data_IF_849791805302
#
_entry.id   IF_849791805302
#
_cell.length_a   1.000
_cell.length_b   1.000
_cell.length_c   1.000
_cell.angle_alpha   90.00
_cell.angle_beta   90.00
_cell.angle_gamma   90.00
#
_symmetry.space_group_name_H-M   'P 1'
#
loop_
_entity.id
_entity.type
_entity.pdbx_description
1 polymer ?
#
# COMPACT_ATOMS: atom_id res chain seq x y z
N UNK A 1 -27.12 6.36 -2.81
CA UNK A 1 -26.22 4.72 -2.04
C UNK A 1 -25.12 4.99 -1.33
N UNK A 2 -25.56 4.66 -0.12
CA UNK A 2 -24.35 4.73 1.00
C UNK A 2 -23.19 3.67 -0.01
N UNK A 3 -22.00 3.27 0.49
CA UNK A 3 -21.44 2.40 0.24
C UNK A 3 -21.30 1.10 1.02
N UNK A 4 -21.81 1.53 2.21
CA UNK A 4 -22.48 0.26 3.23
C UNK A 4 -22.70 -1.09 2.79
N UNK A 5 -22.39 -1.90 2.55
CA UNK A 5 -22.58 -3.16 1.86
C UNK A 5 -22.30 -3.37 0.20
N UNK A 6 -21.34 -2.85 -0.01
CA UNK A 6 -20.11 -3.22 -1.20
C UNK A 6 -19.38 -4.03 -0.64
N UNK A 7 -19.17 -5.21 -1.49
CA UNK A 7 -18.07 -5.52 -1.20
C UNK A 7 -17.35 -5.99 -2.18
N UNK A 8 -15.86 -6.28 -2.54
CA UNK A 8 -14.79 -6.77 -3.52
C UNK A 8 -13.64 -8.26 -2.65
N UNK A 9 -14.00 -8.99 -3.91
CA UNK A 9 -12.88 -9.88 -3.68
C UNK A 9 -11.72 -9.32 -4.64
N UNK A 10 -10.52 -9.44 -3.65
CA UNK A 10 -9.02 -8.98 -3.94
C UNK A 10 -8.25 -9.71 -4.30
N UNK A 11 -7.64 -9.98 -5.22
CA UNK A 11 -6.47 -11.18 -5.35
C UNK A 11 -4.94 -10.49 -5.96
N UNK A 12 -4.25 -10.47 -4.79
CA UNK A 12 -2.88 -9.70 -4.76
C UNK A 12 -1.46 -11.08 -5.24
N UNK A 13 -1.14 -10.55 -5.58
CA UNK A 13 0.30 -11.19 -5.87
C UNK A 13 0.36 -11.39 -7.49
N UNK A 14 1.53 -11.31 -8.32
CA UNK A 14 2.08 -11.69 -9.28
C UNK A 14 3.29 -12.38 -9.71
N UNK A 15 3.10 -13.42 -10.52
CA UNK A 15 4.43 -13.73 -10.55
C UNK A 15 6.12 -13.27 -10.70
N UNK A 16 6.76 -13.48 -9.67
CA UNK A 16 8.27 -12.69 -9.65
C UNK A 16 9.30 -13.91 -8.63
N UNK A 17 10.66 -13.76 -9.12
CA UNK A 17 11.40 -14.81 -8.54
C UNK A 17 12.42 -14.21 -7.97
N UNK A 18 13.09 -12.77 -8.13
CA UNK A 18 13.89 -12.14 -8.11
C UNK A 18 13.83 -11.62 -7.02
N UNK A 19 14.87 -10.52 -6.03
CA UNK A 19 14.71 -9.85 -5.02
C UNK A 19 15.17 -8.87 -4.83
N UNK A 20 15.04 -7.54 -5.22
CA UNK A 20 15.09 -6.29 -5.10
C UNK A 20 15.44 -5.14 -4.11
N UNK A 21 15.86 -4.22 -3.59
CA UNK A 21 16.44 -3.92 -2.44
C UNK A 21 15.21 -2.80 -2.26
N UNK A 22 14.51 -2.25 -3.59
CA UNK A 22 13.72 -1.38 -3.15
C UNK A 22 12.56 -0.88 -4.59
N UNK A 23 12.05 0.36 -4.25
CA UNK A 23 11.19 0.43 -5.53
C UNK A 23 11.37 1.97 -5.55
N UNK A 24 11.33 2.79 -7.02
CA UNK A 24 12.09 3.78 -7.32
C UNK A 24 10.26 4.14 -7.70
N UNK A 25 10.20 5.99 -7.43
CA UNK A 25 9.68 6.58 -8.73
C UNK A 25 9.10 7.60 -8.38
N UNK A 26 7.86 8.28 -9.50
CA UNK A 26 7.40 9.35 -9.41
C UNK A 26 6.07 9.71 -9.10
N UNK A 27 5.59 10.70 -7.76
CA UNK A 27 4.21 10.49 -7.52
C UNK A 27 3.99 12.22 -7.36
N UNK A 28 2.45 12.40 -7.15
CA UNK A 28 1.96 14.03 -7.19
C UNK A 28 0.76 13.08 -6.88
N UNK A 29 0.25 13.46 -4.96
CA UNK A 29 -0.78 13.48 -4.76
C UNK A 29 -1.27 14.76 -3.97
N UNK A 30 -2.82 14.50 -4.31
CA UNK A 30 -3.66 16.18 -4.38
C UNK A 30 -4.94 14.90 -2.73
N UNK A 31 -5.31 15.22 -1.52
CA UNK A 31 -6.34 14.50 -1.22
C UNK A 31 -7.22 15.64 -0.73
N UNK A 32 -8.38 14.32 -1.01
CA UNK A 32 -10.00 15.03 -0.64
C UNK A 32 -9.89 15.37 1.14
N UNK A 33 -11.01 16.00 1.58
CA UNK A 33 -11.47 15.77 2.71
C UNK A 33 -11.97 14.28 3.28
N UNK A 34 -11.70 13.19 4.24
CA UNK A 34 -12.38 11.88 4.02
C UNK A 34 -13.99 12.40 4.05
N UNK A 35 -14.94 12.35 2.90
CA UNK A 35 -16.39 12.77 3.64
C UNK A 35 -16.98 11.21 3.06
N UNK A 36 -16.47 9.98 3.50
CA UNK A 36 -17.08 8.75 3.08
C UNK A 36 -16.40 8.17 4.48
N UNK A 37 -16.91 7.34 5.59
CA UNK A 37 -16.55 6.21 6.29
C UNK A 37 -17.65 4.95 6.29
N UNK A 38 -17.02 4.09 6.26
CA UNK A 38 -17.70 2.75 6.06
C UNK A 38 -17.18 2.35 7.20
N UNK A 39 -16.07 2.05 7.41
CA UNK A 39 -15.10 0.72 8.72
C UNK A 39 -14.29 1.65 8.85
N UNK A 40 -13.72 1.79 10.20
CA UNK A 40 -12.00 2.60 10.56
C UNK A 40 -11.41 1.41 10.96
N UNK A 41 -10.16 1.38 10.76
CA UNK A 41 -9.33 0.39 11.11
C UNK A 41 -8.91 0.97 12.79
N UNK A 42 -8.83 0.09 13.58
CA UNK A 42 -8.36 -0.11 14.58
C UNK A 42 -7.31 0.57 15.15
N UNK A 43 -7.44 1.42 15.68
CA UNK A 43 -6.02 2.35 16.49
C UNK A 43 -5.85 3.50 15.46
N UNK A 44 -7.18 3.95 14.97
CA UNK A 44 -7.24 4.92 13.46
C UNK A 44 -7.97 5.54 14.21
N UNK A 45 -7.99 7.41 14.01
CA UNK A 45 -9.01 7.95 14.44
C UNK A 45 -9.08 8.73 13.15
N UNK A 46 -10.43 8.59 12.33
CA UNK A 46 -11.26 9.64 11.59
C UNK A 46 -12.46 10.46 11.69
N UNK A 47 -12.61 11.81 11.33
CA UNK A 47 -13.73 12.41 11.55
C UNK A 47 -13.85 12.97 10.23
N UNK A 48 -15.18 12.19 9.91
CA UNK A 48 -15.77 12.83 8.62
C UNK A 48 -15.74 14.00 8.20
N UNK A 49 -15.68 14.60 7.11
CA UNK A 49 -15.22 16.22 7.05
C UNK A 49 -14.33 16.58 7.68
N UNK A 50 -13.42 16.61 8.29
CA UNK A 50 -12.03 16.97 8.91
C UNK A 50 -10.96 16.46 8.81
N UNK A 51 -11.28 15.05 8.61
CA UNK A 51 -9.59 13.94 8.59
C UNK A 51 -9.49 14.26 7.20
N UNK A 52 -7.90 15.02 6.60
CA UNK A 52 -7.63 14.72 5.22
C UNK A 52 -7.14 12.93 4.98
N UNK A 53 -7.68 13.04 3.76
CA UNK A 53 -7.37 11.29 3.01
C UNK A 53 -5.54 11.40 3.12
N UNK A 54 -4.98 9.77 3.10
CA UNK A 54 -3.86 10.06 2.55
C UNK A 54 -3.76 9.07 1.73
N UNK A 55 -2.75 9.19 0.52
CA UNK A 55 -2.44 7.85 -0.38
C UNK A 55 -1.61 6.58 0.43
N UNK A 56 -1.34 5.54 -0.28
CA UNK A 56 -0.64 4.47 -0.05
C UNK A 56 0.27 3.84 -0.83
N UNK A 57 1.81 3.86 -1.05
CA UNK A 57 2.20 3.27 -2.27
C UNK A 57 3.06 2.11 -1.35
N UNK A 58 2.74 0.94 -1.92
CA UNK A 58 3.68 0.15 -0.84
C UNK A 58 3.96 -1.65 -1.83
N UNK A 59 5.61 -2.26 -1.45
CA UNK A 59 5.69 -3.19 -2.42
C UNK A 59 5.66 -3.94 -1.05
N UNK A 60 5.63 -5.63 -1.39
CA UNK A 60 5.74 -6.98 -0.78
C UNK A 60 6.03 -7.96 -1.76
N UNK A 61 6.98 -8.62 -1.32
CA UNK A 61 7.85 -9.98 -1.63
C UNK A 61 7.03 -11.36 -0.45
N UNK A 62 6.57 -12.06 -1.72
CA UNK A 62 5.61 -12.96 -1.12
C UNK A 62 5.92 -14.83 -1.64
N UNK A 63 5.61 -15.56 -1.10
CA UNK A 63 5.77 -17.16 -1.17
C UNK A 63 4.22 -17.54 -1.98
N UNK A 64 3.22 -16.59 -2.02
CA UNK A 64 2.15 -17.22 -2.63
C UNK A 64 1.47 -15.84 -2.53
N UNK A 65 0.44 -15.99 -3.83
CA UNK A 65 -1.11 -15.12 -3.94
C UNK A 65 -1.87 -14.97 -2.94
N UNK A 66 -2.67 -13.68 -2.29
CA UNK A 66 -3.41 -13.62 -1.42
C UNK A 66 -4.66 -13.27 -1.73
N UNK A 67 -5.75 -14.04 -1.45
CA UNK A 67 -7.64 -13.55 -1.73
C UNK A 67 -8.22 -13.35 -0.51
N UNK A 68 -8.31 -12.25 -0.66
CA UNK A 68 -9.74 -11.99 0.23
C UNK A 68 -10.60 -10.96 -0.13
N UNK A 69 -11.72 -10.82 0.70
CA UNK A 69 -12.77 -9.77 0.77
C UNK A 69 -12.46 -8.56 1.77
N UNK A 70 -12.53 -7.63 1.30
CA UNK A 70 -12.84 -6.24 1.91
C UNK A 70 -13.40 -6.03 3.05
N UNK A 71 -14.85 -6.87 3.18
CA UNK A 71 -15.40 -7.08 4.61
C UNK A 71 -15.72 -7.86 5.41
N UNK A 72 -14.13 -8.57 4.96
CA UNK A 72 -13.80 -9.60 6.02
C UNK A 72 -12.11 -9.42 6.23
N UNK A 73 -11.67 -8.36 7.40
CA UNK A 73 -10.62 -7.98 8.12
C UNK A 73 -9.82 -9.17 8.34
N UNK A 74 -10.73 -9.82 9.09
CA UNK A 74 -9.89 -11.66 9.59
C UNK A 74 -8.73 -12.08 8.45
N UNK A 75 -9.59 -11.23 7.08
CA UNK A 75 -8.65 -11.85 6.04
C UNK A 75 -7.61 -10.80 5.23
N UNK A 76 -7.36 -9.65 5.90
CA UNK A 76 -6.80 -8.74 5.35
C UNK A 76 -4.92 -9.10 5.70
N UNK A 77 -4.28 -8.78 4.15
CA UNK A 77 -2.93 -9.40 4.49
C UNK A 77 -2.20 -8.54 5.60
N UNK A 78 -1.50 -9.52 6.38
CA UNK A 78 -0.49 -8.93 8.02
C UNK A 78 0.98 -9.04 7.45
N UNK A 79 1.24 -7.60 6.77
CA UNK A 79 2.71 -7.66 5.97
C UNK A 79 3.85 -8.24 7.41
N UNK A 80 3.57 -7.68 8.57
CA UNK A 80 5.04 -7.87 9.10
C UNK A 80 4.67 -9.10 9.95
N UNK A 81 3.50 -10.28 10.58
CA UNK A 81 3.38 -10.94 11.05
C UNK A 81 3.41 -12.17 10.14
N UNK A 82 2.75 -12.32 8.97
CA UNK A 82 2.60 -12.98 8.18
C UNK A 82 3.77 -13.74 7.34
N UNK A 83 3.76 -15.21 7.82
CA UNK A 83 5.07 -15.79 7.54
C UNK A 83 5.19 -15.86 5.47
N UNK A 84 4.35 -15.87 4.80
CA UNK A 84 3.92 -16.00 3.48
C UNK A 84 4.74 -14.65 2.68
N UNK A 85 5.01 -13.88 3.96
CA UNK A 85 5.24 -12.18 3.51
C UNK A 85 7.14 -12.30 3.47
N UNK A 86 8.01 -11.99 3.02
CA UNK A 86 9.30 -12.07 2.69
C UNK A 86 9.83 -11.03 3.05
N UNK A 87 9.36 -9.96 2.35
CA UNK A 87 9.97 -8.23 2.24
C UNK A 87 8.58 -7.30 2.06
N UNK A 88 8.90 -6.06 3.20
CA UNK A 88 7.87 -4.89 2.69
C UNK A 88 8.33 -3.69 2.84
N UNK A 89 7.89 -2.78 2.07
CA UNK A 89 8.09 -1.56 1.69
C UNK A 89 7.21 -0.52 1.57
N UNK A 90 6.95 0.36 2.73
CA UNK A 90 5.94 1.29 2.07
C UNK A 90 6.49 2.72 2.39
N UNK A 91 5.08 4.01 1.45
CA UNK A 91 5.40 5.56 1.57
C UNK A 91 5.61 5.41 2.58
N UNK A 92 6.61 6.61 3.71
CA UNK A 92 6.80 6.95 4.77
C UNK A 92 5.65 7.95 5.22
N UNK A 93 4.99 8.45 4.09
CA UNK A 93 3.90 9.15 4.82
C UNK A 93 2.85 9.12 3.22
N UNK A 94 1.41 9.23 3.65
CA UNK A 94 0.69 9.96 2.24
C UNK A 94 0.24 11.10 2.19
N UNK A 95 0.97 12.06 3.20
CA UNK A 95 0.22 13.27 3.17
C UNK A 95 0.20 13.96 1.66
N UNK A 96 -0.40 15.31 1.22
CA UNK A 96 0.14 15.58 0.30
C UNK A 96 1.63 16.32 -0.06
N UNK A 97 1.49 15.85 -1.67
CA UNK A 97 2.99 16.04 -1.84
C UNK A 97 2.92 17.80 -2.03
N UNK A 98 4.08 17.94 -2.11
CA UNK A 98 4.19 19.72 -1.69
C UNK A 98 4.89 19.84 -3.53
N UNK A 99 4.08 21.47 -3.89
CA UNK A 99 4.09 21.69 -4.96
C UNK A 99 3.32 21.61 -6.25
N UNK A 100 3.59 21.73 -7.58
CA UNK A 100 2.72 21.32 -8.64
C UNK A 100 3.43 19.94 -9.44
N UNK A 101 4.56 19.99 -9.04
CA UNK A 101 5.09 18.82 -9.96
C UNK A 101 5.33 17.28 -9.26
N UNK A 102 5.84 16.18 -10.04
CA UNK A 102 5.73 15.06 -9.19
C UNK A 102 7.41 15.09 -8.55
N UNK A 103 6.95 14.34 -7.32
CA UNK A 103 7.95 13.86 -6.11
C UNK A 103 8.87 12.84 -6.30
N UNK A 104 10.00 12.73 -6.32
CA UNK A 104 10.86 11.44 -6.64
C UNK A 104 10.54 10.56 -5.11
N UNK A 105 10.13 9.14 -5.01
CA UNK A 105 10.40 8.88 -4.01
C UNK A 105 11.49 7.34 -4.13
N UNK A 106 11.70 6.96 -2.95
CA UNK A 106 12.76 5.65 -2.79
C UNK A 106 11.99 5.06 -1.36
N UNK A 107 11.38 3.63 -2.10
CA UNK A 107 11.34 2.75 -0.57
C UNK A 107 11.59 1.67 -0.69
N UNK A 108 12.59 1.80 0.48
CA UNK A 108 13.29 0.44 0.76
C UNK A 108 12.48 -0.62 1.01
N UNK A 109 13.09 -2.01 0.48
CA UNK A 109 12.42 -3.06 0.97
C UNK A 109 13.28 -3.46 2.20
N UNK A 110 12.16 -3.89 3.12
CA UNK A 110 12.91 -4.46 4.36
C UNK A 110 12.59 -6.44 4.32
N UNK A 111 13.56 -6.88 4.48
CA UNK A 111 14.05 -8.18 4.28
C UNK A 111 13.42 -8.83 5.43
N UNK A 112 12.40 -9.71 6.30
CA UNK A 112 12.75 -10.49 6.85
C UNK A 112 13.85 -11.90 7.28
N UNK A 113 14.58 -11.93 6.36
CA UNK A 113 15.38 -13.09 6.13
C UNK A 113 16.10 -13.06 4.10
N UNK A 114 17.39 -13.29 4.48
CA UNK A 114 17.75 -13.17 3.18
C UNK A 114 18.08 -14.30 2.44
N UNK A 115 17.42 -15.23 2.95
CA UNK A 115 16.78 -16.79 1.64
C UNK A 115 15.83 -17.04 1.49
N UNK A 116 14.97 -17.07 2.37
CA UNK A 116 13.88 -16.97 1.24
C UNK A 116 13.52 -16.11 0.13
N UNK A 117 13.26 -17.43 -0.91
CA UNK A 117 12.61 -17.14 -2.07
C UNK A 117 11.50 -16.82 -2.37
N UNK A 118 11.21 -15.46 -3.13
CA UNK A 118 10.04 -15.14 -3.65
C UNK A 118 9.48 -15.73 -5.06
N UNK A 119 8.37 -15.85 -4.68
CA UNK A 119 7.32 -16.43 -5.92
C UNK A 119 6.55 -15.16 -6.80
N UNK A 120 6.15 -14.27 -5.90
CA UNK A 120 4.87 -13.52 -6.30
C UNK A 120 5.69 -11.92 -5.89
N UNK A 121 5.16 -10.79 -6.21
CA UNK A 121 5.39 -9.53 -6.01
C UNK A 121 4.29 -9.02 -5.71
N UNK A 122 3.96 -8.06 -4.89
CA UNK A 122 2.68 -7.04 -4.88
C UNK A 122 3.30 -5.65 -5.26
N UNK A 123 2.91 -4.83 -5.79
CA UNK A 123 2.84 -3.56 -5.70
C UNK A 123 1.62 -2.78 -5.76
N UNK A 124 1.02 -1.83 -4.58
CA UNK A 124 -0.57 -1.22 -4.37
C UNK A 124 0.10 0.59 -4.76
N UNK A 125 -0.97 1.25 -5.49
CA UNK A 125 -0.85 2.55 -5.50
C UNK A 125 -2.44 2.70 -5.07
N UNK A 126 -2.50 3.90 -4.06
CA UNK A 126 -4.16 3.92 -3.68
C UNK A 126 -4.02 5.65 -3.66
N UNK A 127 -4.93 6.25 -4.16
CA UNK A 127 -5.25 7.56 -3.48
C UNK A 127 -5.93 7.54 -2.05
N UNK A 128 -6.49 6.50 -1.23
CA UNK A 128 -7.09 6.56 -0.15
C UNK A 128 -6.55 5.06 0.22
N UNK A 129 -6.00 5.82 1.61
CA UNK A 129 -5.46 4.65 2.13
C UNK A 129 -5.97 3.06 3.02
N UNK A 130 -7.02 3.78 3.39
CA UNK A 130 -7.98 3.28 3.51
C UNK A 130 -9.19 2.79 3.07
N UNK A 131 -8.58 2.35 1.54
CA UNK A 131 -9.84 2.02 0.34
C UNK A 131 -10.47 0.40 0.97
N UNK A 132 -9.60 -0.30 1.43
CA UNK A 132 -9.98 -1.67 1.83
C UNK A 132 -11.26 -1.42 2.74
N UNK A 133 -11.31 -0.52 3.71
CA UNK A 133 -12.34 -0.13 4.76
C UNK A 133 -13.52 0.78 3.95
N UNK A 134 -13.34 1.29 2.79
CA UNK A 134 -14.28 1.72 1.98
C UNK A 134 -14.50 3.07 2.60
N UNK A 135 -13.66 3.33 3.09
CA UNK A 135 -13.27 4.77 3.45
C UNK A 135 -12.38 5.64 3.10
N UNK A 136 -12.60 6.59 2.42
CA UNK A 136 -11.83 7.88 1.39
C UNK A 136 -12.57 9.32 1.44
N UNK A 137 -11.99 10.08 0.50
CA UNK A 137 -12.19 11.31 0.30
C UNK A 137 -12.58 11.18 -1.17
N UNK A 138 -13.45 11.74 -1.34
CA UNK A 138 -13.95 11.56 -3.04
C UNK A 138 -13.44 12.79 -3.20
N UNK A 139 -12.33 12.15 -4.51
CA UNK A 139 -11.77 13.33 -5.34
C UNK A 139 -10.01 13.43 -4.87
N UNK A 140 -9.73 12.62 -4.07
CA UNK A 140 -8.34 12.58 -3.70
C UNK A 140 -7.54 11.90 -5.11
N UNK A 141 -6.35 12.39 -5.71
CA UNK A 141 -6.25 11.95 -6.78
C UNK A 141 -4.64 12.12 -6.38
N UNK A 142 -4.03 10.49 -6.64
CA UNK A 142 -3.04 10.07 -6.70
C UNK A 142 -2.13 10.14 -8.43
N UNK A 143 -1.22 10.84 -8.99
CA UNK A 143 -0.65 10.19 -10.20
C UNK A 143 0.89 9.47 -9.60
N UNK A 144 0.83 8.27 -10.76
CA UNK A 144 2.60 7.93 -10.43
C UNK A 144 3.04 7.19 -11.91
N UNK A 145 3.94 7.78 -11.80
CA UNK A 145 5.02 7.71 -12.84
C UNK A 145 6.20 6.77 -12.99
N UNK A 146 6.87 6.37 -13.83
CA UNK A 146 8.46 6.14 -14.07
C UNK A 146 8.81 5.21 -12.82
N UNK A 147 7.69 3.81 -12.73
CA UNK A 147 7.81 3.06 -11.49
C UNK A 147 9.29 2.05 -11.36
N UNK A 148 10.14 1.76 -10.92
CA UNK A 148 11.14 0.72 -10.94
C UNK A 148 11.36 0.00 -10.02
N UNK A 149 12.03 -1.07 -10.20
CA UNK A 149 12.52 -2.26 -9.32
C UNK A 149 14.03 -1.56 -9.30
N UNK A 150 14.55 -1.42 -7.64
CA UNK A 150 15.89 -1.19 -7.27
C UNK A 150 16.32 -2.43 -7.44
N UNK A 151 17.85 -2.73 -7.92
CA UNK A 151 18.95 -4.35 -7.18
C UNK A 151 20.05 -3.82 -6.66
N UNK A 152 20.37 -2.43 -6.83
CA UNK A 152 21.65 -1.82 -6.18
C UNK A 152 21.73 -1.75 -4.59
N UNK A 153 22.56 -1.89 -3.82
CA UNK A 153 22.57 -1.55 -2.62
C UNK A 153 22.56 -2.85 -2.11
N UNK A 154 22.98 -2.74 -0.36
CA UNK A 154 22.91 -3.67 0.27
C UNK A 154 21.17 -3.92 1.12
N UNK A 155 20.44 -5.53 0.91
CA UNK A 155 19.20 -5.35 1.41
C UNK A 155 19.12 -4.95 3.15
N UNK A 156 18.02 -4.23 3.30
CA UNK A 156 17.72 -3.73 4.96
C UNK A 156 16.82 -4.80 5.02
N UNK A 157 17.26 -5.29 6.23
CA UNK A 157 17.02 -6.38 7.56
C UNK A 157 15.26 -5.47 8.09
N UNK A 158 14.53 -6.42 8.09
CA UNK A 158 13.28 -5.39 9.14
C UNK A 158 13.46 -6.15 10.33
N UNK A 159 13.47 -5.42 11.09
CA UNK A 159 13.55 -5.70 12.80
C UNK A 159 12.26 -5.93 13.36
#
# INVERSE_FOLDING_TARGET
MGLSGMSANMEFGKAFTTRPTGLHGYYKYTPAVINKVDRTPAGVTIVQGETMDQCAIFIALAKKTFTFNNKNEDQYIQYATDPNIIAYGELPSGAATEGDGYVEFNIPLKYKNLTDQPTHIIVVCSSSKYGDYMTGGVGSTLYVDDLSLIYDGTPTIWE
#
